data_IF_481102900533
#
_entry.id   IF_481102900533
#
_cell.length_a   1.000
_cell.length_b   1.000
_cell.length_c   1.000
_cell.angle_alpha   90.00
_cell.angle_beta   90.00
_cell.angle_gamma   90.00
#
_symmetry.space_group_name_H-M   'P 1'
#
loop_
_entity.id
_entity.type
_entity.pdbx_description
1 polymer ?
#
# COMPACT_ATOMS: atom_id res chain seq x y z
N UNK A 1 -35.95 11.95 -21.88
CA UNK A 1 -35.88 11.11 -22.65
C UNK A 1 -35.17 10.46 -21.94
N UNK A 2 -35.70 9.14 -21.56
CA UNK A 2 -35.00 7.74 -20.65
C UNK A 2 -34.52 7.27 -21.79
N UNK A 3 -33.17 7.14 -21.17
CA UNK A 3 -31.89 5.80 -21.91
C UNK A 3 -32.35 4.56 -21.71
N UNK A 4 -32.77 3.62 -22.22
CA UNK A 4 -33.08 1.97 -22.08
C UNK A 4 -31.93 1.54 -22.06
N UNK A 5 -31.13 1.19 -20.62
CA UNK A 5 -30.01 0.81 -20.37
C UNK A 5 -30.32 -0.90 -20.61
N UNK A 6 -29.75 -1.70 -21.52
CA UNK A 6 -29.69 -2.83 -22.16
C UNK A 6 -29.57 -3.53 -20.39
N UNK A 7 -30.26 -4.57 -19.91
CA UNK A 7 -30.15 -5.44 -19.16
C UNK A 7 -29.35 -6.48 -19.26
N UNK A 8 -28.20 -6.17 -19.01
CA UNK A 8 -27.26 -7.41 -19.39
C UNK A 8 -27.40 -8.54 -18.01
N UNK A 9 -28.47 -9.47 -18.32
CA UNK A 9 -28.97 -10.62 -17.97
C UNK A 9 -28.12 -11.17 -16.93
N UNK A 10 -28.63 -11.28 -15.28
CA UNK A 10 -28.52 -12.08 -14.75
C UNK A 10 -29.18 -11.42 -13.48
N UNK A 11 -29.74 -12.63 -12.83
CA UNK A 11 -30.82 -12.20 -12.06
C UNK A 11 -30.12 -11.08 -10.85
N UNK A 12 -30.43 -9.63 -11.14
CA UNK A 12 -29.92 -8.64 -9.65
C UNK A 12 -30.59 -9.50 -8.56
N UNK A 13 -29.88 -9.20 -7.68
CA UNK A 13 -30.43 -9.26 -6.12
C UNK A 13 -31.03 -8.13 -5.81
N UNK A 14 -32.32 -8.88 -5.63
CA UNK A 14 -33.72 -7.54 -5.07
C UNK A 14 -33.40 -7.44 -3.95
N UNK A 15 -32.81 -5.88 -3.44
CA UNK A 15 -32.56 -5.53 -2.47
C UNK A 15 -31.51 -4.04 -2.64
N UNK A 16 -31.25 -3.20 -1.41
CA UNK A 16 -29.77 -2.24 -1.33
C UNK A 16 -28.46 -2.82 -2.05
N UNK A 17 -28.16 -2.25 -2.73
CA UNK A 17 -26.75 -2.47 -3.42
C UNK A 17 -25.91 -1.31 -2.80
N UNK A 18 -24.59 -1.84 -2.38
CA UNK A 18 -24.16 -1.34 -2.01
C UNK A 18 -22.25 -0.87 -2.27
N UNK A 19 -21.40 -0.52 -2.95
CA UNK A 19 -20.04 -0.67 -3.66
C UNK A 19 -19.32 0.27 -2.58
N UNK A 20 -18.21 -0.23 -2.45
CA UNK A 20 -16.73 0.16 -1.38
C UNK A 20 -15.86 -0.12 -3.02
N UNK A 21 -14.36 0.44 -2.55
CA UNK A 21 -13.56 0.55 -3.42
C UNK A 21 -12.05 0.74 -1.92
N UNK A 22 -11.17 0.08 -2.84
CA UNK A 22 -10.06 0.07 -1.90
C UNK A 22 -8.95 -1.09 -2.52
N UNK A 23 -7.54 -0.73 -2.25
CA UNK A 23 -6.20 -1.71 -2.54
C UNK A 23 -6.41 -2.91 -1.94
N UNK A 24 -7.14 -3.59 -0.17
CA UNK A 24 -6.82 -3.97 0.11
C UNK A 24 -5.91 -4.86 0.34
N UNK A 25 -4.44 -4.35 0.21
CA UNK A 25 -2.87 -4.79 0.43
C UNK A 25 -3.05 -5.11 1.81
N UNK A 26 -2.49 -6.52 1.98
CA UNK A 26 -2.09 -7.08 3.19
C UNK A 26 -3.55 -7.00 3.96
N UNK A 27 -4.51 -7.72 3.60
CA UNK A 27 -5.99 -7.66 4.06
C UNK A 27 -5.71 -7.87 6.00
N UNK A 28 -6.33 -6.97 6.49
CA UNK A 28 -6.40 -6.93 8.16
C UNK A 28 -7.67 -6.27 8.48
N UNK A 29 -7.93 -6.51 10.03
CA UNK A 29 -8.86 -6.08 10.87
C UNK A 29 -9.40 -4.34 10.47
N UNK A 30 -9.09 -4.20 9.81
CA UNK A 30 -9.36 -2.61 9.58
C UNK A 30 -10.14 -2.23 8.26
N UNK A 31 -9.30 -3.44 6.86
CA UNK A 31 -10.48 -3.77 6.10
C UNK A 31 -11.33 -4.74 6.39
N UNK A 32 -11.95 -5.92 6.86
CA UNK A 32 -12.60 -6.15 7.64
C UNK A 32 -13.22 -5.75 8.52
N UNK A 33 -13.33 -4.72 9.31
CA UNK A 33 -14.36 -3.97 10.15
C UNK A 33 -14.97 -2.80 8.88
N UNK A 34 -14.20 -2.90 7.52
CA UNK A 34 -15.07 -1.60 6.64
C UNK A 34 -15.96 -2.56 6.04
N UNK A 35 -15.53 -3.36 5.66
CA UNK A 35 -16.38 -4.37 4.63
C UNK A 35 -17.48 -4.98 5.20
N UNK A 36 -17.53 -5.45 6.01
CA UNK A 36 -18.94 -5.87 7.10
C UNK A 36 -19.52 -4.48 7.40
N UNK A 37 -19.01 -3.44 8.03
CA UNK A 37 -20.23 -2.09 8.05
C UNK A 37 -20.85 -1.50 7.07
N UNK A 38 -19.92 -1.98 5.21
CA UNK A 38 -20.30 -1.47 4.05
C UNK A 38 -21.57 -2.62 3.71
N UNK A 39 -21.31 -3.48 4.30
CA UNK A 39 -22.43 -4.82 4.35
C UNK A 39 -23.50 -4.60 4.94
N UNK A 40 -23.56 -4.03 5.84
CA UNK A 40 -24.93 -3.44 7.12
C UNK A 40 -25.31 -2.61 6.46
N UNK A 41 -24.96 -2.05 5.17
CA UNK A 41 -25.77 -1.07 4.85
C UNK A 41 -26.68 -1.04 3.72
N UNK A 42 -26.90 -2.69 2.89
CA UNK A 42 -27.51 -3.24 2.00
C UNK A 42 -27.68 -4.16 1.88
N UNK A 43 -28.37 -5.40 1.31
CA UNK A 43 -28.10 -6.85 0.93
C UNK A 43 -27.11 -7.38 -0.29
N UNK A 44 -26.48 -6.45 -0.79
CA UNK A 44 -25.51 -6.99 -1.65
C UNK A 44 -24.59 -5.77 -1.82
N UNK A 45 -22.89 -6.32 -1.46
CA UNK A 45 -22.01 -5.57 -1.18
C UNK A 45 -21.09 -5.93 -2.04
N UNK A 46 -20.42 -4.75 -3.49
CA UNK A 46 -19.77 -4.94 -4.30
C UNK A 46 -18.29 -4.13 -3.96
N UNK A 47 -17.60 -4.98 -4.14
CA UNK A 47 -16.23 -4.37 -4.00
C UNK A 47 -14.99 -4.49 -5.11
N UNK A 48 -14.86 -3.13 -5.20
CA UNK A 48 -13.63 -2.97 -6.44
C UNK A 48 -12.28 -3.04 -6.10
N UNK A 49 -11.44 -3.77 -6.29
CA UNK A 49 -10.29 -4.01 -5.96
C UNK A 49 -9.24 -3.21 -7.04
N UNK A 50 -8.51 -2.42 -6.46
CA UNK A 50 -7.30 -1.48 -7.81
C UNK A 50 -6.49 -2.08 -8.49
N UNK A 51 -5.83 -2.30 -9.74
CA UNK A 51 -5.32 -2.62 -9.89
C UNK A 51 -3.66 -2.46 -9.62
N UNK A 52 -2.80 -2.84 -9.40
CA UNK A 52 -1.04 -2.43 -9.15
C UNK A 52 -1.30 -1.52 -10.33
N UNK A 53 -1.30 -1.04 -11.02
CA UNK A 53 -0.54 -0.11 -12.38
C UNK A 53 -1.59 1.00 -11.77
N UNK A 54 -3.41 0.89 -11.82
CA UNK A 54 -3.63 2.08 -11.07
C UNK A 54 -3.61 2.67 -10.05
N UNK A 55 -3.17 1.29 -8.99
CA UNK A 55 -2.50 2.31 -7.62
C UNK A 55 -1.05 2.91 -7.92
N UNK A 56 -0.36 2.19 -8.56
CA UNK A 56 1.01 3.11 -9.11
C UNK A 56 0.64 4.99 -9.84
N UNK A 57 -0.75 4.77 -10.53
CA UNK A 57 -0.24 5.77 -11.31
C UNK A 57 -1.36 7.15 -9.86
N UNK A 58 -1.61 6.36 -9.01
CA UNK A 58 -1.99 7.20 -7.52
C UNK A 58 -1.33 7.62 -6.96
N UNK A 59 0.22 7.05 -7.19
CA UNK A 59 1.59 7.56 -6.40
C UNK A 59 1.47 6.28 -5.22
N UNK A 60 0.48 5.30 -4.80
CA UNK A 60 0.90 3.98 -4.40
C UNK A 60 1.88 3.26 -4.85
N UNK A 61 2.90 3.19 -4.46
CA UNK A 61 4.18 2.42 -5.06
C UNK A 61 3.79 1.41 -3.63
N UNK A 62 4.15 0.37 -4.60
CA UNK A 62 4.09 -1.21 -3.89
C UNK A 62 3.14 -1.74 -2.74
N UNK A 63 2.41 -2.08 -3.69
CA UNK A 63 1.43 -3.71 -3.46
C UNK A 63 2.06 -4.26 -3.18
N UNK A 64 1.97 -5.34 -1.92
CA UNK A 64 2.70 -6.32 -0.99
C UNK A 64 2.16 -7.79 -1.97
N UNK A 65 0.86 -7.60 -2.02
CA UNK A 65 0.18 -8.31 -2.84
C UNK A 65 -0.67 -8.27 -4.15
N UNK A 66 -0.29 -9.45 -5.39
CA UNK A 66 -0.78 -9.34 -6.41
C UNK A 66 -2.29 -8.58 -6.12
N UNK A 67 -3.26 -8.42 -7.17
CA UNK A 67 -4.55 -8.47 -7.78
C UNK A 67 -5.25 -8.83 -6.92
N UNK A 68 -4.94 -10.68 -8.29
CA UNK A 68 -5.60 -11.88 -7.97
C UNK A 68 -5.32 -12.00 -6.02
N UNK A 69 -4.22 -12.08 -5.54
CA UNK A 69 -4.26 -12.20 -4.31
C UNK A 69 -5.32 -11.35 -3.28
N UNK A 70 -5.15 -10.29 -3.62
CA UNK A 70 -6.27 -9.15 -2.99
C UNK A 70 -6.96 -9.44 -3.39
N UNK A 71 -7.93 -9.92 -4.18
CA UNK A 71 -9.07 -9.95 -4.74
C UNK A 71 -9.87 -11.43 -3.63
N UNK A 72 -8.98 -12.11 -4.10
CA UNK A 72 -9.43 -13.67 -2.78
C UNK A 72 -9.07 -13.17 -1.78
N UNK A 73 -8.56 -12.73 -0.89
CA UNK A 73 -8.87 -12.26 0.30
C UNK A 73 -9.59 -11.44 0.77
N UNK A 74 -10.11 -10.60 0.04
CA UNK A 74 -11.62 -9.69 -0.07
C UNK A 74 -12.46 -10.62 -0.14
N UNK A 75 -12.72 -11.63 -1.25
CA UNK A 75 -14.13 -12.60 -1.24
C UNK A 75 -14.06 -13.70 0.20
N UNK A 76 -12.75 -13.97 0.79
CA UNK A 76 -12.36 -14.98 1.85
C UNK A 76 -13.52 -14.34 3.36
N UNK A 77 -13.19 -12.83 3.00
CA UNK A 77 -14.04 -12.23 4.41
C UNK A 77 -15.47 -12.76 4.82
N UNK A 78 -16.01 -13.45 3.54
CA UNK A 78 -17.10 -13.49 3.72
C UNK A 78 -18.61 -12.57 4.08
N UNK A 79 -17.82 -11.28 3.50
CA UNK A 79 -18.76 -9.70 3.96
C UNK A 79 -19.14 -9.55 1.84
N UNK A 80 -18.86 -10.13 1.35
CA UNK A 80 -18.77 -9.75 -0.14
C UNK A 80 -19.35 -10.17 -1.25
N UNK A 81 -20.57 -10.02 -1.63
CA UNK A 81 -20.91 -10.84 -2.89
C UNK A 81 -20.64 -11.03 -4.27
N UNK A 82 -19.88 -9.47 -4.64
CA UNK A 82 -19.39 -9.24 -5.72
C UNK A 82 -17.96 -8.59 -5.80
N UNK A 83 -17.10 -8.96 -6.66
CA UNK A 83 -15.50 -8.59 -6.65
C UNK A 83 -15.31 -7.94 -8.26
N UNK A 84 -15.25 -6.45 -8.62
CA UNK A 84 -15.25 -5.69 -9.45
C UNK A 84 -13.23 -5.46 -9.75
N UNK A 85 -13.09 -5.10 -10.64
CA UNK A 85 -11.64 -4.58 -10.63
C UNK A 85 -11.37 -3.17 -11.17
N UNK A 86 -10.46 -2.21 -10.15
CA UNK A 86 -10.71 -1.18 -10.79
C UNK A 86 -9.39 -0.93 -11.43
N UNK A 87 -9.54 -0.14 -12.88
CA UNK A 87 -8.89 0.47 -13.68
C UNK A 87 -8.14 1.52 -13.83
N UNK A 88 -9.43 2.20 -13.97
CA UNK A 88 -9.21 3.79 -14.49
C UNK A 88 -10.28 4.97 -13.29
N UNK A 89 -9.49 5.96 -13.22
CA UNK A 89 -10.06 7.43 -13.01
C UNK A 89 -11.21 7.18 -13.82
N UNK A 90 -12.29 7.57 -12.86
CA UNK A 90 -13.52 8.04 -13.39
C UNK A 90 -14.66 6.73 -13.14
N UNK A 91 -13.91 5.25 -13.42
CA UNK A 91 -15.01 4.07 -13.20
C UNK A 91 -15.84 3.68 -12.13
N UNK A 92 -15.74 4.87 -10.88
CA UNK A 92 -16.74 4.91 -9.52
C UNK A 92 -18.16 4.79 -10.50
N UNK A 93 -18.01 5.95 -11.47
CA UNK A 93 -19.21 6.85 -11.65
C UNK A 93 -20.11 5.65 -12.71
N UNK A 94 -18.89 5.19 -13.70
CA UNK A 94 -19.81 4.27 -14.40
C UNK A 94 -20.21 2.83 -13.37
N UNK A 95 -19.58 2.39 -12.72
CA UNK A 95 -20.18 0.93 -11.77
C UNK A 95 -21.27 1.88 -11.23
N UNK A 96 -21.30 2.40 -10.49
CA UNK A 96 -22.70 3.16 -9.63
C UNK A 96 -23.94 3.01 -10.78
N UNK A 97 -23.74 3.49 -11.82
CA UNK A 97 -24.48 3.28 -12.88
C UNK A 97 -25.02 1.84 -13.40
N UNK A 98 -24.31 1.41 -14.03
CA UNK A 98 -23.77 -0.04 -13.82
C UNK A 98 -24.95 -1.26 -13.59
N UNK A 99 -24.19 -0.97 -12.38
CA UNK A 99 -24.98 -1.83 -11.02
C UNK A 99 -26.19 -0.95 -10.60
N UNK A 100 -26.35 -0.08 -10.63
CA UNK A 100 -27.41 0.59 -9.70
C UNK A 100 -27.78 0.37 -8.56
N UNK A 101 -26.24 1.29 -8.27
CA UNK A 101 -25.90 1.64 -6.92
C UNK A 101 -26.72 2.33 -5.77
N UNK A 102 -27.12 1.99 -4.62
CA UNK A 102 -27.71 2.40 -3.98
C UNK A 102 -26.84 3.44 -2.83
N UNK A 103 -25.82 2.75 -2.55
CA UNK A 103 -24.92 3.39 -1.44
C UNK A 103 -23.52 3.30 -1.77
N UNK A 104 -22.71 4.58 -1.98
CA UNK A 104 -21.20 4.14 -2.09
C UNK A 104 -20.54 4.06 -0.73
N UNK A 105 -20.02 3.28 -0.33
CA UNK A 105 -19.59 3.26 1.09
C UNK A 105 -18.04 3.62 1.00
N UNK A 106 -17.59 4.41 1.68
CA UNK A 106 -15.82 4.09 1.78
C UNK A 106 -15.66 4.54 3.27
N UNK A 107 -13.76 4.74 3.71
CA UNK A 107 -13.24 5.15 4.95
C UNK A 107 -12.99 6.71 5.44
N UNK A 108 -14.01 6.98 6.26
CA UNK A 108 -13.85 8.50 6.46
C UNK A 108 -12.51 9.19 6.87
N UNK A 109 -11.51 8.73 6.36
CA UNK A 109 -10.18 8.90 5.62
C UNK A 109 -10.80 9.60 4.74
N UNK A 110 -11.66 9.90 3.73
CA UNK A 110 -11.65 10.17 2.34
C UNK A 110 -12.89 11.24 2.44
N UNK A 111 -13.19 11.46 3.87
CA UNK A 111 -14.64 12.39 3.92
C UNK A 111 -14.72 13.87 3.46
N UNK A 112 -15.16 14.11 2.54
CA UNK A 112 -15.87 15.19 1.47
C UNK A 112 -15.25 15.19 0.11
N UNK A 113 -14.18 14.11 -0.38
CA UNK A 113 -13.53 13.75 -1.23
C UNK A 113 -14.08 13.27 -2.30
N UNK A 114 -15.04 12.21 -1.88
CA UNK A 114 -16.27 11.41 -2.63
C UNK A 114 -17.68 12.02 -3.13
N UNK A 115 -17.36 13.47 -2.52
CA UNK A 115 -19.08 14.26 -2.43
C UNK A 115 -19.63 14.19 -3.94
N UNK A 116 -18.45 14.16 -4.46
CA UNK A 116 -18.95 14.31 -6.30
C UNK A 116 -20.36 13.37 -6.42
N UNK A 117 -20.44 11.73 -5.90
CA UNK A 117 -20.95 11.14 -5.94
C UNK A 117 -22.14 10.71 -5.40
N UNK A 118 -22.71 12.11 -4.93
CA UNK A 118 -24.28 12.30 -4.24
C UNK A 118 -24.81 12.76 -5.23
N UNK A 119 -24.17 12.77 -6.59
CA UNK A 119 -25.61 13.03 -7.54
C UNK A 119 -26.08 12.07 -8.30
N UNK A 120 -25.41 10.47 -8.00
CA UNK A 120 -25.85 9.01 -8.72
C UNK A 120 -26.15 8.45 -7.48
N UNK A 121 -25.58 8.64 -5.73
CA UNK A 121 -26.10 7.46 -5.43
C UNK A 121 -26.01 8.16 -3.49
N UNK A 122 -26.25 7.39 -2.41
CA UNK A 122 -25.89 8.10 -1.59
C UNK A 122 -24.69 7.66 -1.21
N UNK A 123 -23.63 8.53 -0.20
CA UNK A 123 -22.31 8.28 -0.29
C UNK A 123 -22.12 8.50 1.33
N UNK A 124 -22.09 7.39 2.07
CA UNK A 124 -21.62 6.91 3.29
C UNK A 124 -20.10 7.05 3.52
N UNK A 125 -19.61 8.04 4.76
CA UNK A 125 -18.48 7.71 5.38
C UNK A 125 -18.13 7.14 6.55
N UNK A 126 -17.75 5.65 6.34
CA UNK A 126 -17.70 4.79 7.65
C UNK A 126 -16.43 5.38 8.14
N UNK A 127 -16.55 5.24 10.02
CA UNK A 127 -15.70 5.50 10.79
C UNK A 127 -14.39 4.59 10.73
N UNK A 128 -13.21 5.02 10.74
CA UNK A 128 -11.99 4.28 10.57
C UNK A 128 -11.82 3.39 11.80
N UNK A 129 -11.11 2.32 11.82
CA UNK A 129 -10.32 1.34 13.07
C UNK A 129 -9.31 2.22 13.64
N UNK A 130 -9.30 2.20 14.63
CA UNK A 130 -8.12 2.90 15.49
C UNK A 130 -7.09 1.70 15.59
N UNK A 131 -5.67 2.71 15.20
CA UNK A 131 -4.94 0.94 15.60
C UNK A 131 -4.25 0.21 14.59
N UNK A 132 -4.34 0.35 13.38
CA UNK A 132 -4.48 -0.65 12.63
C UNK A 132 -4.34 0.24 11.69
N UNK A 133 -3.26 -0.16 10.27
CA UNK A 133 -3.22 0.02 8.90
C UNK A 133 -2.19 -0.83 8.16
N UNK A 134 -2.61 -0.91 7.09
CA UNK A 134 -1.73 -1.89 6.17
C UNK A 134 -0.13 -1.46 6.22
N UNK A 135 0.13 -0.06 6.62
CA UNK A 135 1.20 0.51 6.47
C UNK A 135 1.90 -0.13 7.92
N UNK A 136 1.18 0.01 9.07
CA UNK A 136 1.63 -0.66 10.46
C UNK A 136 2.04 -1.89 10.09
N UNK A 137 1.38 -3.09 9.61
CA UNK A 137 1.44 -4.17 9.65
C UNK A 137 2.74 -4.88 8.63
N UNK A 138 2.88 -3.58 7.39
CA UNK A 138 3.89 -3.85 6.51
C UNK A 138 5.55 -3.33 7.16
N UNK A 139 5.48 -2.78 8.28
CA UNK A 139 6.56 -2.30 9.14
C UNK A 139 6.86 -3.70 10.15
N UNK A 140 5.88 -4.19 10.70
CA UNK A 140 5.64 -5.22 11.21
C UNK A 140 6.19 -6.59 10.83
N UNK A 141 6.19 -6.93 9.59
CA UNK A 141 6.01 -7.79 9.13
C UNK A 141 7.70 -7.97 8.30
N UNK A 142 9.26 -8.63 8.84
CA UNK A 142 9.92 -8.65 8.33
C UNK A 142 10.30 -7.26 6.98
N UNK A 143 10.84 -6.26 8.16
CA UNK A 143 11.56 -5.21 7.75
C UNK A 143 13.05 -5.90 7.74
N UNK A 144 13.46 -5.99 6.32
CA UNK A 144 14.79 -5.95 5.97
C UNK A 144 15.71 -4.84 6.02
N UNK A 145 16.93 -5.11 7.32
CA UNK A 145 17.25 -4.09 7.98
C UNK A 145 18.94 -3.64 6.40
N UNK A 146 18.79 -2.79 6.18
CA UNK A 146 20.08 -2.30 5.15
C UNK A 146 21.19 -1.76 5.55
N UNK A 147 22.38 -2.39 5.17
CA UNK A 147 23.34 -1.54 5.72
C UNK A 147 23.79 -0.88 4.64
N UNK A 148 24.65 0.25 4.46
CA UNK A 148 25.52 1.15 3.72
C UNK A 148 26.64 1.38 3.99
N UNK A 149 27.54 0.78 3.01
CA UNK A 149 29.25 1.04 3.08
C UNK A 149 29.43 1.92 1.57
N UNK A 150 29.84 3.11 2.37
CA UNK A 150 30.52 4.59 1.64
C UNK A 150 29.19 5.58 1.71
N UNK A 151 29.26 6.61 2.13
CA UNK A 151 28.82 7.71 2.48
C UNK A 151 28.42 8.65 1.27
N UNK A 152 28.87 8.64 0.32
CA UNK A 152 29.11 9.27 -1.09
C UNK A 152 28.07 9.51 -1.79
N UNK A 153 27.70 9.75 -2.96
CA UNK A 153 26.30 10.83 -3.88
C UNK A 153 26.01 9.42 -4.34
N UNK A 154 25.96 8.38 -4.35
CA UNK A 154 25.42 7.06 -4.38
C UNK A 154 24.69 6.70 -3.44
N UNK A 155 25.23 6.37 -1.92
CA UNK A 155 24.64 6.10 -0.93
C UNK A 155 23.80 7.06 -0.65
N UNK A 156 24.01 8.64 -1.27
CA UNK A 156 22.91 9.48 -0.65
C UNK A 156 21.68 9.41 -1.60
N UNK A 157 21.84 8.97 -2.93
CA UNK A 157 20.65 8.63 -3.69
C UNK A 157 20.16 7.38 -3.43
N UNK A 158 20.71 6.37 -3.06
CA UNK A 158 19.94 4.89 -2.65
C UNK A 158 18.78 5.54 -1.22
N UNK A 159 18.94 6.15 -0.23
CA UNK A 159 18.57 6.20 1.12
C UNK A 159 17.37 6.91 0.47
N UNK A 160 16.89 7.79 0.34
CA UNK A 160 15.35 8.79 -0.23
C UNK A 160 14.67 7.19 -0.87
N UNK A 161 15.58 6.80 -2.13
CA UNK A 161 14.91 5.64 -2.79
C UNK A 161 14.48 4.23 -1.76
N UNK A 162 15.12 3.99 -0.92
CA UNK A 162 15.07 2.64 0.01
C UNK A 162 13.77 3.03 0.69
N UNK A 163 13.57 4.12 1.18
CA UNK A 163 11.93 4.49 2.14
C UNK A 163 10.72 4.92 0.86
N UNK A 164 11.20 4.52 -0.15
CA UNK A 164 9.49 4.47 -1.02
C UNK A 164 9.14 2.95 -1.05
N UNK A 165 10.34 1.88 -0.81
CA UNK A 165 9.85 0.48 -0.87
C UNK A 165 9.66 -0.44 0.61
N UNK A 166 8.30 -0.58 0.83
CA UNK A 166 7.80 -1.62 1.71
C UNK A 166 8.50 -2.25 2.43
N UNK A 167 8.59 -2.70 3.76
CA UNK A 167 9.49 -4.16 4.12
C UNK A 167 10.72 -3.95 4.03
N UNK A 168 11.50 -2.99 4.21
CA UNK A 168 12.76 -2.53 4.34
C UNK A 168 13.22 -1.35 5.32
N UNK A 169 13.93 -1.30 5.93
CA UNK A 169 14.47 -0.18 6.63
C UNK A 169 16.41 0.05 6.64
N UNK A 170 16.58 1.48 6.20
CA UNK A 170 18.73 1.70 6.48
C UNK A 170 18.57 1.73 7.40
N UNK A 171 19.31 0.59 8.12
CA UNK A 171 19.36 0.85 9.68
C UNK A 171 21.07 1.41 10.11
N UNK A 172 21.80 1.15 9.54
CA UNK A 172 23.15 1.45 9.40
C UNK A 172 24.11 1.82 8.38
N UNK A 173 25.02 2.72 8.53
CA UNK A 173 26.04 3.01 7.61
C UNK A 173 27.10 3.16 7.74
N UNK A 174 28.17 2.82 7.26
CA UNK A 174 29.98 3.09 7.66
C UNK A 174 30.50 3.75 6.31
N UNK A 175 31.54 3.95 7.19
CA UNK A 175 32.47 4.59 6.34
C UNK A 175 33.60 4.47 7.09
N UNK A 176 35.00 4.39 6.57
CA UNK A 176 35.92 4.61 7.20
C UNK A 176 36.99 6.20 7.69
N UNK A 177 35.69 7.15 7.10
CA UNK A 177 35.76 8.23 7.34
C UNK A 177 34.74 8.81 8.88
N UNK A 178 34.96 8.55 9.95
CA UNK A 178 34.03 8.01 10.55
C UNK A 178 33.52 9.96 11.21
N UNK A 179 33.76 10.82 10.79
CA UNK A 179 32.78 11.90 10.68
C UNK A 179 32.23 12.22 9.48
N UNK A 180 32.94 11.43 8.33
CA UNK A 180 31.71 11.81 7.46
C UNK A 180 30.59 10.96 7.48
N UNK A 181 30.51 9.81 8.44
CA UNK A 181 29.58 8.62 8.50
C UNK A 181 28.90 9.10 9.08
N UNK A 182 28.93 9.68 10.66
CA UNK A 182 27.87 10.51 11.04
C UNK A 182 27.14 11.60 10.62
N UNK A 183 27.93 12.32 9.62
CA UNK A 183 27.04 13.56 8.87
C UNK A 183 26.08 12.77 8.05
N UNK A 184 26.76 11.73 7.17
CA UNK A 184 25.61 11.15 6.79
C UNK A 184 24.57 10.86 7.23
N UNK A 185 24.78 9.99 8.19
CA UNK A 185 23.70 9.27 8.96
C UNK A 185 22.59 10.17 9.71
N UNK A 186 23.05 11.60 9.83
CA UNK A 186 22.15 12.48 10.71
C UNK A 186 21.50 13.35 9.32
N UNK A 187 22.16 13.51 7.87
CA UNK A 187 21.78 14.13 7.25
C UNK A 187 20.44 13.11 6.78
N UNK A 188 20.43 11.62 6.58
CA UNK A 188 20.03 11.08 6.29
C UNK A 188 18.50 10.29 7.10
N UNK A 189 18.57 10.33 8.33
CA UNK A 189 17.91 9.91 9.33
C UNK A 189 18.13 8.58 9.49
N UNK A 190 19.68 8.01 9.34
CA UNK A 190 20.00 6.85 9.70
C UNK A 190 20.31 7.01 11.20
N UNK A 191 19.87 5.80 12.13
CA UNK A 191 20.15 5.65 13.05
C UNK A 191 21.30 5.53 13.53
N UNK A 192 21.93 4.54 12.79
CA UNK A 192 23.43 4.31 13.27
C UNK A 192 24.50 4.32 12.61
N UNK A 193 25.54 5.00 12.67
CA UNK A 193 26.84 5.17 12.19
C UNK A 193 27.75 4.61 12.51
N UNK A 194 27.78 3.15 11.95
CA UNK A 194 29.17 1.82 12.59
C UNK A 194 30.25 2.32 12.57
N UNK A 195 31.15 2.41 14.00
CA UNK A 195 32.36 2.40 13.87
C UNK A 195 33.50 1.05 13.32
N UNK A 196 32.87 0.22 12.72
CA UNK A 196 33.62 -1.04 11.94
C UNK A 196 32.71 -1.70 11.24
N UNK A 197 33.08 -2.17 10.45
CA UNK A 197 32.09 -3.10 8.96
C UNK A 197 31.71 -4.51 9.85
N UNK A 198 32.87 -4.70 11.24
CA UNK A 198 31.63 -5.62 11.75
C UNK A 198 30.24 -5.39 12.42
N UNK A 199 30.62 -4.16 12.95
CA UNK A 199 29.39 -3.49 13.53
C UNK A 199 28.43 -3.04 12.78
N UNK A 200 28.63 -2.92 11.70
CA UNK A 200 27.49 -2.51 10.23
C UNK A 200 27.01 -3.93 10.12
N UNK A 201 27.83 -4.97 10.34
CA UNK A 201 27.24 -6.60 9.38
C UNK A 201 26.32 -7.06 10.45
N UNK A 202 27.06 -6.72 12.02
CA UNK A 202 26.02 -7.56 12.96
C UNK A 202 24.64 -6.75 12.94
N UNK A 203 24.14 -5.33 12.50
CA UNK A 203 23.20 -4.55 13.07
C UNK A 203 22.62 -4.57 11.54
N UNK A 204 22.73 -5.43 10.33
CA UNK A 204 21.86 -5.76 9.33
C UNK A 204 21.30 -6.89 8.19
N UNK A 205 20.47 -7.04 7.64
CA UNK A 205 20.30 -8.57 7.18
C UNK A 205 20.28 -8.22 5.50
N UNK A 206 21.13 -7.11 5.12
CA UNK A 206 21.78 -7.05 3.76
C UNK A 206 22.60 -5.61 3.82
N UNK A 207 23.74 -5.88 2.93
CA UNK A 207 24.31 -5.07 2.53
C UNK A 207 24.31 -3.98 0.99
N UNK A 208 24.32 -2.68 1.10
CA UNK A 208 24.15 -1.95 -0.26
C UNK A 208 25.55 -1.27 -0.18
N UNK A 209 26.56 -1.81 -1.17
CA UNK A 209 27.82 -1.43 -1.42
C UNK A 209 28.05 -0.33 -2.04
N UNK A 210 28.12 0.79 -1.65
CA UNK A 210 28.20 2.34 -2.75
C UNK A 210 29.51 2.71 -2.34
N UNK A 211 30.66 2.01 -2.06
CA UNK A 211 32.00 2.81 -1.80
C UNK A 211 32.79 2.57 -3.46
N UNK A 212 33.91 3.58 -3.76
CA UNK A 212 34.37 3.17 -4.61
C UNK A 212 34.96 1.88 -5.32
N UNK A 213 34.69 1.35 -6.76
CA UNK A 213 34.90 0.49 -7.17
C UNK A 213 36.11 -0.61 -6.94
N UNK A 214 37.62 -0.23 -6.51
CA UNK A 214 38.56 -0.95 -5.98
C UNK A 214 37.92 -1.47 -4.73
N UNK A 215 37.10 -1.16 -3.90
CA UNK A 215 37.05 -1.39 -2.47
C UNK A 215 35.90 -2.72 -2.64
N UNK A 216 35.02 -2.87 -3.57
CA UNK A 216 33.48 -3.47 -4.20
C UNK A 216 34.04 -4.83 -3.10
N UNK A 217 34.92 -5.78 -3.81
CA UNK A 217 35.41 -7.11 -3.85
C UNK A 217 35.61 -7.03 -2.29
N UNK A 218 36.00 -6.42 -1.55
CA UNK A 218 36.66 -6.43 -0.05
C UNK A 218 35.12 -6.41 0.80
N UNK A 219 34.31 -5.53 0.44
CA UNK A 219 32.95 -5.02 1.29
C UNK A 219 32.15 -6.54 1.02
N UNK A 220 32.04 -6.71 -0.46
CA UNK A 220 31.12 -7.56 -0.78
C UNK A 220 31.59 -9.16 -0.22
N UNK A 221 32.78 -9.57 0.42
CA UNK A 221 33.07 -11.03 0.44
C UNK A 221 33.40 -10.95 1.86
N UNK A 222 33.55 -9.56 2.71
CA UNK A 222 33.02 -9.16 4.09
C UNK A 222 31.84 -9.83 4.30
N UNK A 223 30.72 -9.17 3.55
CA UNK A 223 29.33 -9.21 4.27
C UNK A 223 28.51 -10.87 3.52
N UNK A 224 29.31 -11.90 2.45
CA UNK A 224 28.94 -13.37 2.41
C UNK A 224 29.18 -14.34 3.88
#
# INVERSE_FOLDING_TARGET
MSKDIPNIGGDRPHGRIVITYGTFDVLHQGHINLLRRAKELGDWLIVGVTTDNFDLERGKMNTRDSVMKRVQAVKETGYVDEVIIEEYKGQKIDDIQKYNVDVFAIGSDWEGYFDYLKEYCEVVYLPRTQGISSTMLREEQISVRIGIIGTGSIGGRFVPEAKFVSGNTVSAAYNPDQEECRKFCSANGIPMAARTLDELLANCDAVYVASPHYAHYEYAKAAL
#
